data_IF_345325023447
#
_entry.id   IF_345325023447
#
_cell.length_a   1.000
_cell.length_b   1.000
_cell.length_c   1.000
_cell.angle_alpha   90.00
_cell.angle_beta   90.00
_cell.angle_gamma   90.00
#
_symmetry.space_group_name_H-M   'P 1'
#
loop_
_entity.id
_entity.type
_entity.pdbx_description
1 polymer ?
#
# COMPACT_ATOMS: atom_id res chain seq x y z
N UNK A 1 11.92 3.74 13.89
CA UNK A 1 12.67 4.80 14.31
C UNK A 1 13.63 5.25 13.56
N UNK A 2 14.68 6.68 13.15
CA UNK A 2 15.57 6.93 12.72
C UNK A 2 15.77 8.45 12.98
N UNK A 3 17.25 9.08 13.18
CA UNK A 3 17.39 10.12 12.94
C UNK A 3 17.62 10.79 11.56
N UNK A 4 17.07 12.21 11.64
CA UNK A 4 17.46 13.21 10.73
C UNK A 4 19.00 12.83 9.79
N UNK A 5 19.42 13.32 9.33
CA UNK A 5 20.67 13.43 8.77
C UNK A 5 21.48 14.16 9.40
N UNK A 6 21.26 15.33 9.74
CA UNK A 6 22.00 16.29 10.39
C UNK A 6 21.49 16.12 11.98
N UNK A 7 20.93 14.82 12.47
CA UNK A 7 20.99 14.54 14.01
C UNK A 7 20.04 15.62 14.85
N UNK A 8 19.22 16.82 14.04
CA UNK A 8 18.28 17.22 14.90
C UNK A 8 16.77 16.62 15.26
N UNK A 9 16.48 15.74 14.61
CA UNK A 9 15.00 15.03 14.82
C UNK A 9 15.47 13.97 14.80
N UNK A 10 14.03 13.14 15.76
CA UNK A 10 13.68 11.90 15.61
C UNK A 10 12.77 11.63 14.78
N UNK A 11 12.59 10.45 14.32
CA UNK A 11 11.79 10.04 13.04
C UNK A 11 10.85 8.95 14.07
N UNK A 12 9.68 8.85 14.53
CA UNK A 12 8.95 7.78 14.72
C UNK A 12 7.41 7.40 14.05
N UNK A 13 8.04 6.34 13.73
CA UNK A 13 6.60 5.22 13.06
C UNK A 13 6.12 4.68 13.94
N UNK A 14 4.64 4.59 14.10
CA UNK A 14 4.12 4.11 15.20
C UNK A 14 2.97 3.74 14.07
N UNK A 15 2.42 1.88 14.64
CA UNK A 15 1.61 1.12 13.87
C UNK A 15 0.97 0.46 15.14
N UNK A 16 -0.49 0.79 14.32
CA UNK A 16 -1.71 0.22 15.37
C UNK A 16 -2.40 -0.80 14.14
N UNK A 17 -3.61 -2.04 14.39
CA UNK A 17 -3.95 -2.64 13.51
C UNK A 17 -4.66 -1.49 12.73
N UNK A 18 -5.17 -0.45 12.96
CA UNK A 18 -6.25 0.23 12.25
C UNK A 18 -5.51 1.71 11.89
N UNK A 19 -4.37 2.00 11.99
CA UNK A 19 -3.79 2.86 11.25
C UNK A 19 -2.23 2.80 11.47
N UNK A 20 -1.35 3.90 10.62
CA UNK A 20 -0.19 3.89 10.47
C UNK A 20 0.36 5.63 10.53
N UNK A 21 1.18 5.75 11.58
CA UNK A 21 1.59 7.43 12.08
C UNK A 21 2.56 7.64 11.96
N UNK A 22 3.58 8.76 11.07
CA UNK A 22 4.69 9.55 11.33
C UNK A 22 5.11 10.20 12.33
N UNK A 23 5.48 10.52 13.46
CA UNK A 23 5.86 11.40 14.25
C UNK A 23 7.27 11.93 14.29
N UNK A 24 7.72 13.16 13.95
CA UNK A 24 8.77 13.82 14.19
C UNK A 24 9.15 14.35 15.62
N UNK A 25 9.98 14.49 16.17
CA UNK A 25 10.50 14.63 17.34
C UNK A 25 11.64 15.49 17.57
N UNK A 26 11.50 17.23 17.59
CA UNK A 26 12.59 18.24 17.50
C UNK A 26 13.71 17.88 19.06
N UNK A 27 14.61 17.06 19.26
CA UNK A 27 15.98 16.91 20.00
C UNK A 27 15.85 18.03 20.79
N UNK A 28 15.98 19.24 20.36
CA UNK A 28 16.28 20.30 21.25
C UNK A 28 15.33 20.68 21.86
N UNK A 29 14.30 21.13 21.99
CA UNK A 29 13.40 21.41 22.94
C UNK A 29 12.05 20.49 23.08
N UNK A 30 12.49 19.05 22.46
CA UNK A 30 11.16 18.35 22.54
C UNK A 30 9.94 18.20 22.17
N UNK A 31 9.64 19.07 21.35
CA UNK A 31 8.96 19.41 20.36
C UNK A 31 8.41 18.20 19.71
N UNK A 32 7.27 17.49 19.56
CA UNK A 32 6.59 16.46 18.53
C UNK A 32 5.67 16.86 17.62
N UNK A 33 5.57 16.71 16.17
CA UNK A 33 4.81 16.91 15.34
C UNK A 33 4.47 15.78 14.52
N UNK A 34 2.98 15.98 14.08
CA UNK A 34 2.78 14.92 13.53
C UNK A 34 3.22 15.09 11.99
N UNK A 35 3.53 14.19 11.22
CA UNK A 35 4.28 13.92 9.98
C UNK A 35 3.40 13.36 8.69
N UNK A 36 2.54 12.35 9.26
CA UNK A 36 2.40 12.04 8.40
C UNK A 36 1.28 10.72 9.10
N UNK A 37 -0.23 10.49 8.60
CA UNK A 37 -1.50 9.40 8.81
C UNK A 37 -1.72 8.93 7.72
N UNK A 38 -2.19 8.10 8.19
CA UNK A 38 -2.67 7.10 7.18
C UNK A 38 -3.95 5.77 8.42
N UNK A 39 -5.03 6.10 7.85
CA UNK A 39 -5.85 4.47 8.11
C UNK A 39 -5.62 3.38 7.45
N UNK A 40 -5.65 2.38 8.38
CA UNK A 40 -4.52 1.02 8.07
C UNK A 40 -3.05 0.66 8.45
N UNK A 41 -3.12 -0.41 8.60
CA UNK A 41 -1.49 -1.49 8.67
C UNK A 41 -0.90 -1.26 7.61
N UNK A 42 -0.28 -0.53 7.45
CA UNK A 42 0.73 -0.46 6.08
C UNK A 42 1.67 -1.29 5.74
N UNK A 43 2.03 -2.05 7.03
CA UNK A 43 3.42 -2.75 6.85
C UNK A 43 3.44 -4.06 6.19
N UNK A 44 2.03 -4.82 6.28
CA UNK A 44 2.08 -5.76 4.93
C UNK A 44 1.76 -5.75 3.50
N UNK A 45 1.19 -4.59 3.34
CA UNK A 45 0.92 -4.44 1.89
C UNK A 45 1.73 -3.50 1.32
N UNK A 46 2.77 -2.43 2.10
CA UNK A 46 3.74 -2.01 1.49
C UNK A 46 5.46 -2.81 1.60
N UNK A 47 5.51 -3.91 2.04
CA UNK A 47 7.06 -4.60 2.46
C UNK A 47 6.26 -5.62 1.65
N UNK A 48 5.58 -6.00 1.02
CA UNK A 48 5.21 -7.52 -0.09
C UNK A 48 6.03 -7.14 -1.17
N UNK A 49 6.56 -7.62 -2.32
CA UNK A 49 6.65 -9.23 -1.88
C UNK A 49 7.65 -9.65 -0.84
N UNK A 50 8.71 -8.97 -0.05
CA UNK A 50 9.23 -9.03 1.39
C UNK A 50 10.46 -8.46 1.82
N UNK A 51 10.16 -6.45 1.66
CA UNK A 51 11.32 -5.89 2.00
C UNK A 51 11.58 -5.80 3.53
N UNK A 52 12.68 -6.16 4.01
CA UNK A 52 12.95 -6.71 5.38
C UNK A 52 13.92 -5.29 6.03
N UNK A 53 13.85 -4.17 5.16
CA UNK A 53 15.21 -3.13 5.65
C UNK A 53 14.26 -1.88 6.67
N UNK A 54 14.62 -1.12 6.99
CA UNK A 54 14.11 0.15 7.93
C UNK A 54 12.70 0.44 7.32
N UNK A 55 11.88 0.33 8.48
CA UNK A 55 10.54 1.16 8.33
C UNK A 55 10.22 2.10 7.57
N UNK A 56 10.97 3.16 8.05
CA UNK A 56 11.12 4.35 7.65
C UNK A 56 12.50 4.96 7.30
N UNK A 57 13.13 5.60 6.58
CA UNK A 57 14.47 6.41 6.06
C UNK A 57 14.13 7.94 6.03
N UNK A 58 15.08 8.60 6.58
CA UNK A 58 15.05 10.55 5.72
C UNK A 58 15.04 10.09 5.02
N UNK A 59 14.37 11.16 4.06
CA UNK A 59 15.26 11.59 2.62
C UNK A 59 16.67 12.28 3.25
N UNK A 60 17.66 12.48 2.61
CA UNK A 60 18.92 12.93 2.45
C UNK A 60 18.95 14.54 2.80
N UNK A 61 18.16 15.35 2.38
CA UNK A 61 18.43 16.92 3.00
C UNK A 61 16.68 16.99 3.65
N UNK A 62 15.75 16.30 4.26
CA UNK A 62 15.18 16.16 5.34
C UNK A 62 13.36 16.61 4.43
N UNK A 63 13.50 16.57 3.26
CA UNK A 63 12.31 16.70 2.79
C UNK A 63 11.29 15.75 2.63
N UNK A 64 11.29 14.85 3.33
CA UNK A 64 10.38 13.76 3.30
C UNK A 64 11.26 12.20 3.80
N UNK A 65 10.01 11.50 4.12
CA UNK A 65 10.82 9.93 4.55
C UNK A 65 9.93 8.72 3.13
N UNK A 66 10.76 7.79 3.40
CA UNK A 66 10.67 6.56 2.44
C UNK A 66 9.52 5.72 3.17
N UNK A 67 9.22 5.01 3.17
CA UNK A 67 8.31 4.34 4.35
C UNK A 67 8.26 2.67 3.63
N UNK A 68 8.45 1.90 4.55
CA UNK A 68 8.79 0.73 4.28
C UNK A 68 9.64 0.15 2.80
N UNK A 69 10.32 1.13 2.17
CA UNK A 69 11.26 1.18 0.77
C UNK A 69 10.18 1.10 -0.23
N UNK A 70 8.81 1.68 -0.12
CA UNK A 70 8.02 1.55 -1.24
C UNK A 70 7.00 3.05 -1.60
N UNK A 71 7.22 3.79 -0.19
CA UNK A 71 6.02 5.02 -0.57
C UNK A 71 6.80 5.97 -0.08
N UNK A 72 7.31 7.14 -1.19
CA UNK A 72 7.94 8.60 -0.57
C UNK A 72 7.29 9.40 -0.51
N UNK A 73 6.68 9.62 1.35
CA UNK A 73 5.88 11.07 1.99
C UNK A 73 6.44 12.08 1.79
N UNK A 74 6.27 13.21 1.11
CA UNK A 74 6.58 14.78 1.51
C UNK A 74 6.13 15.26 2.58
N UNK A 75 6.80 15.65 3.25
CA UNK A 75 7.31 16.51 4.81
C UNK A 75 5.94 17.81 4.93
N UNK A 76 6.03 18.40 3.72
CA UNK A 76 5.36 19.61 3.76
C UNK A 76 3.09 19.25 3.53
N UNK A 77 3.13 18.17 2.71
CA UNK A 77 2.09 18.06 2.25
C UNK A 77 1.16 16.73 3.11
N UNK A 78 2.39 16.65 3.35
CA UNK A 78 2.28 15.03 4.48
C UNK A 78 0.91 13.43 3.25
N UNK A 79 1.52 13.83 2.01
CA UNK A 79 0.93 12.82 1.09
C UNK A 79 1.95 12.50 0.59
N UNK A 80 1.70 11.08 -0.08
CA UNK A 80 2.75 10.44 -0.93
C UNK A 80 2.81 10.76 -2.07
N UNK A 81 4.20 11.05 -2.46
CA UNK A 81 4.78 11.86 -3.83
C UNK A 81 4.55 10.64 -4.92
N UNK A 82 5.33 9.94 -4.72
CA UNK A 82 6.14 8.69 -5.26
C UNK A 82 5.67 7.26 -4.90
N UNK A 83 5.47 6.11 -5.69
CA UNK A 83 5.58 4.96 -5.07
C UNK A 83 6.64 4.30 -5.57
N UNK A 84 7.15 3.21 -5.17
CA UNK A 84 8.44 2.34 -5.78
C UNK A 84 7.77 0.89 -5.98
N UNK A 85 7.24 0.86 -7.01
CA UNK A 85 6.47 -0.72 -7.44
C UNK A 85 7.85 -2.30 -7.71
N UNK A 86 7.90 -2.60 -7.22
CA UNK A 86 8.60 -4.07 -7.54
C UNK A 86 7.84 -4.10 -8.48
N UNK A 87 9.56 -5.16 -9.41
CA UNK A 87 9.20 -6.03 -10.62
C UNK A 87 8.02 -6.94 -10.15
N UNK A 88 6.66 -7.32 -10.54
CA UNK A 88 6.36 -8.32 -10.28
C UNK A 88 7.52 -9.95 -9.81
N UNK A 89 7.21 -10.03 -8.41
CA UNK A 89 8.51 -11.39 -8.27
C UNK A 89 9.30 -10.64 -7.94
N UNK A 90 10.18 -9.79 -7.99
CA UNK A 90 11.32 -9.53 -7.29
C UNK A 90 11.26 -9.02 -5.49
N UNK A 91 11.90 -9.97 -5.04
CA UNK A 91 11.76 -9.75 -3.68
C UNK A 91 12.92 -8.80 -3.27
N UNK A 92 13.09 -7.67 -3.01
CA UNK A 92 13.65 -6.97 -2.34
C UNK A 92 13.84 -6.92 -0.96
N UNK A 93 15.69 -7.20 -0.42
CA UNK A 93 15.60 -8.20 1.21
C UNK A 93 16.26 -7.33 2.18
N UNK A 94 16.58 -6.34 2.16
CA UNK A 94 17.03 -5.66 3.23
C UNK A 94 17.65 -4.32 3.07
N UNK A 95 17.83 -3.87 1.87
CA UNK A 95 18.90 -2.70 1.96
C UNK A 95 18.43 -1.46 1.08
N UNK A 96 17.64 -0.25 1.35
CA UNK A 96 17.18 0.73 0.14
C UNK A 96 18.16 2.10 0.75
N UNK A 97 18.86 2.19 -0.53
CA UNK A 97 20.34 4.27 0.30
C UNK A 97 19.66 4.44 -1.08
N UNK A 98 18.86 5.93 0.23
CA UNK A 98 18.72 6.99 -0.81
C UNK A 98 19.53 8.22 -1.07
N UNK A 99 19.27 8.51 -2.35
CA UNK A 99 20.28 9.40 -2.57
C UNK A 99 19.46 10.79 -2.99
N UNK A 100 19.96 11.90 -3.31
CA UNK A 100 18.94 12.70 -3.91
C UNK A 100 18.53 12.18 -4.89
N UNK A 101 18.94 11.45 -6.27
CA UNK A 101 19.21 11.14 -7.24
C UNK A 101 18.15 10.19 -7.90
N UNK A 102 18.50 9.06 -6.80
CA UNK A 102 18.32 7.45 -6.60
C UNK A 102 18.11 6.80 -5.87
N UNK A 103 17.59 5.93 -5.92
CA UNK A 103 17.08 4.85 -4.44
C UNK A 103 17.59 3.55 -5.11
N UNK A 104 18.67 3.18 -4.56
CA UNK A 104 19.44 2.18 -4.42
C UNK A 104 18.91 1.02 -3.77
N UNK A 105 18.30 0.03 -4.29
CA UNK A 105 17.66 -1.31 -4.16
C UNK A 105 18.39 -2.74 -4.08
N UNK A 106 18.69 -3.26 -3.35
CA UNK A 106 19.04 -4.57 -3.07
C UNK A 106 18.18 -5.50 -4.05
N UNK A 107 18.28 -6.23 -4.54
CA UNK A 107 17.26 -7.36 -4.83
C UNK A 107 17.87 -8.79 -4.51
N UNK A 108 16.97 -9.71 -4.35
CA UNK A 108 17.41 -10.62 -3.51
C UNK A 108 17.51 -11.86 -4.31
N UNK A 109 18.18 -13.24 -4.38
CA UNK A 109 18.32 -14.81 -5.22
C UNK A 109 17.21 -14.76 -5.67
N UNK A 110 15.92 -14.47 -5.33
CA UNK A 110 14.08 -15.57 -5.05
C UNK A 110 13.68 -14.34 -6.13
N UNK A 111 13.70 -14.69 -7.46
CA UNK A 111 12.14 -14.16 -8.05
C UNK A 111 11.38 -15.53 -8.63
N UNK A 112 10.30 -14.61 -8.44
CA UNK A 112 9.15 -15.96 -8.86
C UNK A 112 8.69 -15.45 -10.47
N UNK A 113 8.37 -16.79 -11.51
CA UNK A 113 8.17 -16.61 -13.02
C UNK A 113 7.21 -16.35 -12.61
N UNK A 114 6.63 -16.40 -13.95
CA UNK A 114 4.72 -15.69 -14.70
C UNK A 114 3.78 -16.21 -14.13
N UNK A 115 4.56 -17.80 -13.28
CA UNK A 115 3.30 -18.85 -12.55
C UNK A 115 3.58 -18.80 -11.38
N UNK A 116 4.31 -18.05 -10.60
CA UNK A 116 4.77 -17.51 -9.21
C UNK A 116 5.40 -18.81 -8.56
N UNK A 117 6.67 -19.35 -9.75
CA UNK A 117 7.32 -19.85 -9.28
C UNK A 117 8.46 -19.56 -8.44
N UNK A 118 9.33 -20.29 -7.56
CA UNK A 118 10.63 -19.70 -7.02
C UNK A 118 11.68 -19.50 -7.80
N UNK A 119 12.08 -18.91 -8.56
CA UNK A 119 13.09 -18.75 -9.64
C UNK A 119 14.26 -18.91 -8.25
N UNK A 120 14.92 -19.67 -7.67
CA UNK A 120 16.17 -19.76 -6.87
C UNK A 120 17.70 -19.45 -7.35
N UNK A 121 18.30 -19.16 -6.56
CA UNK A 121 19.92 -19.15 -7.14
C UNK A 121 20.55 -18.04 -7.79
N UNK A 122 19.18 -17.01 -7.68
CA UNK A 122 20.19 -15.52 -8.77
C UNK A 122 21.16 -14.85 -8.16
N UNK A 123 22.54 -14.63 -8.13
CA UNK A 123 23.02 -13.40 -7.37
C UNK A 123 22.16 -11.84 -7.22
N UNK A 124 22.17 -11.55 -5.94
CA UNK A 124 21.88 -10.68 -5.40
C UNK A 124 22.27 -9.17 -6.27
N UNK A 125 21.88 -8.18 -6.93
CA UNK A 125 22.50 -7.00 -7.43
C UNK A 125 21.71 -5.84 -6.78
N UNK A 126 22.56 -4.99 -6.74
CA UNK A 126 22.23 -3.47 -6.12
C UNK A 126 21.79 -2.64 -7.52
N UNK A 127 20.48 -2.30 -7.34
CA UNK A 127 19.85 -1.52 -8.58
C UNK A 127 19.22 -0.16 -8.87
N UNK A 128 20.54 0.46 -9.10
CA UNK A 128 20.00 1.84 -9.20
C UNK A 128 18.53 2.24 -10.12
N UNK A 129 17.53 3.10 -8.98
CA UNK A 129 16.02 3.44 -9.54
C UNK A 129 16.34 5.06 -9.93
N UNK A 130 16.36 5.44 -10.69
CA UNK A 130 16.63 6.57 -10.85
C UNK A 130 14.96 7.40 -10.56
N UNK A 131 15.31 8.64 -9.76
CA UNK A 131 14.31 9.74 -8.85
C UNK A 131 13.88 10.48 -10.43
N UNK A 132 12.35 10.18 -10.53
CA UNK A 132 12.25 11.38 -11.65
C UNK A 132 11.96 12.75 -11.21
N UNK A 133 12.64 13.72 -10.57
CA UNK A 133 12.83 14.60 -9.62
C UNK A 133 12.16 15.81 -10.41
N UNK A 134 12.61 16.61 -11.81
CA UNK A 134 11.57 17.32 -12.22
C UNK A 134 10.44 17.23 -12.81
N UNK A 135 10.31 16.43 -13.14
CA UNK A 135 9.19 15.57 -13.69
C UNK A 135 7.60 14.99 -12.10
N UNK A 136 8.36 15.10 -10.99
CA UNK A 136 7.85 15.29 -9.29
C UNK A 136 7.61 16.66 -9.67
N UNK A 137 8.49 17.15 -9.52
CA UNK A 137 8.90 19.08 -9.56
C UNK A 137 7.13 19.81 -10.20
N UNK A 138 7.33 19.47 -11.62
CA UNK A 138 6.56 19.92 -12.61
C UNK A 138 5.01 19.40 -12.11
N UNK A 139 4.39 18.62 -12.05
CA UNK A 139 3.47 17.66 -11.06
C UNK A 139 3.02 18.20 -10.35
N UNK A 140 3.87 18.23 -9.62
CA UNK A 140 3.42 18.96 -7.46
C UNK A 140 3.23 20.48 -7.97
N UNK A 141 4.31 21.61 -8.88
CA UNK A 141 3.56 22.80 -8.52
C UNK A 141 2.36 22.67 -9.53
N UNK A 142 1.95 22.01 -10.70
CA UNK A 142 0.40 22.04 -10.73
C UNK A 142 -0.07 21.56 -10.11
N UNK A 143 0.05 20.66 -9.14
CA UNK A 143 -1.10 20.42 -7.92
C UNK A 143 -1.32 21.81 -7.32
N UNK A 144 -0.18 22.14 -6.68
CA UNK A 144 -0.38 23.29 -5.94
C UNK A 144 -0.85 24.51 -6.31
N UNK A 145 -0.76 24.82 -7.78
CA UNK A 145 -1.49 26.09 -8.58
C UNK A 145 -2.82 25.83 -9.01
N UNK A 146 -3.28 24.55 -8.14
CA UNK A 146 -4.53 24.52 -8.63
C UNK A 146 -4.82 24.23 -10.24
N UNK A 147 -3.81 23.93 -10.68
CA UNK A 147 -3.98 23.91 -12.17
C UNK A 147 -4.73 23.04 -13.05
N UNK A 148 -5.35 23.60 -14.16
CA UNK A 148 -6.67 22.67 -15.21
C UNK A 148 -6.20 21.07 -15.07
N UNK A 149 -7.20 20.48 -13.89
CA UNK A 149 -6.92 19.30 -13.69
C UNK A 149 -8.57 18.65 -14.18
N UNK A 150 -8.41 16.83 -14.13
CA UNK A 150 -9.68 16.29 -13.64
C UNK A 150 -9.65 15.79 -12.68
N UNK A 151 -8.59 15.57 -11.49
CA UNK A 151 -8.21 15.14 -10.28
C UNK A 151 -7.63 16.17 -9.75
N UNK A 152 -7.95 16.92 -8.59
CA UNK A 152 -7.42 17.67 -8.01
C UNK A 152 -7.56 17.24 -6.64
N UNK A 153 -6.84 18.11 -5.71
CA UNK A 153 -6.73 18.06 -4.33
C UNK A 153 -8.03 18.63 -3.44
N UNK A 154 -8.57 18.38 -2.69
CA UNK A 154 -9.28 18.80 -1.99
C UNK A 154 -10.86 18.86 -2.78
N UNK A 155 -11.12 18.23 -3.96
CA UNK A 155 -12.58 17.83 -4.72
C UNK A 155 -13.44 17.66 -4.19
N UNK A 156 -14.83 17.59 -4.39
CA UNK A 156 -15.50 16.98 -4.27
C UNK A 156 -15.39 15.68 -5.26
N UNK A 157 -15.60 14.34 -4.43
CA UNK A 157 -16.07 12.95 -5.29
C UNK A 157 -16.42 12.30 -4.40
N UNK A 158 -17.44 11.16 -5.63
CA UNK A 158 -18.24 9.95 -5.08
C UNK A 158 -17.92 8.95 -5.27
N UNK A 159 -18.31 7.89 -4.51
CA UNK A 159 -17.80 6.99 -4.08
C UNK A 159 -18.67 5.42 -4.49
N UNK A 160 -18.66 4.74 -5.32
CA UNK A 160 -19.52 3.60 -6.18
C UNK A 160 -18.75 2.33 -5.81
N UNK A 161 -19.62 1.59 -4.99
CA UNK A 161 -19.46 0.20 -4.71
C UNK A 161 -20.17 -0.67 -5.56
N UNK A 162 -19.13 -1.55 -5.66
CA UNK A 162 -20.44 -2.98 -6.59
C UNK A 162 -19.86 -4.09 -6.50
N UNK A 163 -20.60 -4.95 -5.53
CA UNK A 163 -20.49 -6.45 -5.01
C UNK A 163 -20.53 -7.39 -5.32
N UNK A 164 -20.06 -8.23 -6.13
CA UNK A 164 -20.50 -9.28 -6.75
C UNK A 164 -20.83 -10.90 -6.25
N UNK A 165 -20.09 -11.88 -6.43
CA UNK A 165 -20.51 -13.28 -5.36
C UNK A 165 -19.75 -12.82 -4.43
N UNK A 166 -20.72 -13.38 -3.29
CA UNK A 166 -19.62 -13.59 -1.85
C UNK A 166 -19.31 -15.15 -1.54
N UNK A 167 -19.13 -15.52 -0.66
CA UNK A 167 -19.12 -16.69 -0.45
C UNK A 167 -19.74 -17.00 0.89
N UNK A 168 -19.57 -15.66 1.98
CA UNK A 168 -20.27 -15.46 3.46
C UNK A 168 -20.72 -14.23 3.66
N UNK A 169 -21.57 -13.79 4.48
CA UNK A 169 -21.74 -12.63 4.82
C UNK A 169 -22.79 -11.87 4.04
N UNK A 170 -23.51 -10.62 4.05
CA UNK A 170 -24.26 -9.50 3.41
C UNK A 170 -23.91 -8.77 1.90
N UNK A 171 -24.47 -8.99 1.60
CA UNK A 171 -24.15 -7.47 0.30
C UNK A 171 -23.84 -6.22 0.47
N UNK A 172 -24.81 -5.76 1.17
CA UNK A 172 -25.02 -4.43 1.80
C UNK A 172 -24.23 -3.74 2.76
N UNK A 173 -24.01 -4.57 3.65
CA UNK A 173 -22.87 -5.06 4.79
C UNK A 173 -21.32 -4.97 4.11
N UNK A 174 -21.08 -5.57 3.23
CA UNK A 174 -19.83 -5.25 2.76
C UNK A 174 -19.89 -4.15 2.24
N UNK A 175 -20.29 -3.46 1.33
CA UNK A 175 -20.71 -2.66 0.05
C UNK A 175 -20.35 -1.11 1.54
N UNK A 176 -21.61 -1.11 2.25
CA UNK A 176 -20.96 -0.26 3.43
C UNK A 176 -19.25 -0.18 3.84
N UNK A 177 -19.04 -1.16 4.20
CA UNK A 177 -17.43 -1.78 5.07
C UNK A 177 -16.53 -0.78 3.71
N UNK A 178 -16.82 -1.35 2.05
CA UNK A 178 -15.93 -0.83 1.69
C UNK A 178 -15.79 0.71 1.17
N UNK A 179 -17.23 1.12 0.96
CA UNK A 179 -17.61 2.43 1.11
C UNK A 179 -16.73 3.26 2.19
N UNK A 180 -16.91 2.60 3.30
CA UNK A 180 -16.23 3.38 4.57
C UNK A 180 -15.12 3.45 4.52
N UNK A 181 -14.01 2.39 4.51
CA UNK A 181 -13.00 2.41 4.20
C UNK A 181 -11.98 3.41 2.98
N UNK A 182 -12.69 3.25 1.92
CA UNK A 182 -12.39 4.02 0.62
C UNK A 182 -12.67 5.79 0.99
N UNK A 183 -13.79 5.89 1.93
CA UNK A 183 -13.78 7.58 2.45
C UNK A 183 -12.62 7.85 3.41
N UNK A 184 -12.12 7.06 4.49
CA UNK A 184 -11.42 7.43 5.03
C UNK A 184 -10.28 7.73 4.43
N UNK A 185 -9.93 6.43 3.52
CA UNK A 185 -8.93 6.68 2.66
C UNK A 185 -8.63 8.17 1.71
N UNK A 186 -9.84 8.26 1.09
CA UNK A 186 -9.78 9.54 0.22
C UNK A 186 -9.67 10.94 1.22
N UNK A 187 -10.06 11.05 2.48
CA UNK A 187 -10.59 12.07 3.25
C UNK A 187 -8.91 12.54 4.13
N UNK A 188 -8.28 10.97 4.08
CA UNK A 188 -6.72 11.40 3.94
C UNK A 188 -5.76 11.55 2.99
N UNK A 189 -6.43 11.15 1.60
CA UNK A 189 -5.96 12.38 0.86
C UNK A 189 -6.19 13.48 0.28
N UNK A 190 -7.06 13.88 1.33
CA UNK A 190 -8.03 15.94 1.50
C UNK A 190 -9.04 15.46 0.63
N UNK A 191 -9.82 14.40 -0.19
CA UNK A 191 -10.81 14.69 -0.79
C UNK A 191 -11.66 14.72 0.27
N UNK A 192 -13.38 15.48 -0.59
CA UNK A 192 -14.61 15.17 0.06
C UNK A 192 -15.23 14.41 -0.29
N UNK A 193 -15.82 13.66 0.45
CA UNK A 193 -16.71 12.92 -0.28
C UNK A 193 -18.07 13.05 0.23
N UNK A 194 -18.53 13.21 -1.53
CA UNK A 194 -20.33 13.72 -1.27
C UNK A 194 -20.78 12.93 -2.77
N UNK A 195 -22.25 12.65 -2.38
CA UNK A 195 -22.90 12.01 -3.33
C UNK A 195 -23.11 12.74 -5.06
N UNK A 196 -23.06 12.04 -5.80
CA UNK A 196 -23.52 13.17 -6.84
C UNK A 196 -22.37 13.48 -7.60
N UNK A 197 -21.28 13.16 -7.28
CA UNK A 197 -20.15 14.26 -8.13
C UNK A 197 -19.39 13.63 -9.61
N UNK A 198 -19.15 14.59 -10.36
CA UNK A 198 -18.88 14.29 -11.38
C UNK A 198 -17.52 13.37 -11.31
N UNK A 199 -16.78 13.66 -10.72
CA UNK A 199 -15.63 11.85 -10.33
C UNK A 199 -16.01 10.62 -9.57
N UNK A 200 -15.97 9.72 -9.88
CA UNK A 200 -16.35 9.06 -8.95
C UNK A 200 -15.26 7.81 -8.74
N UNK A 201 -14.89 7.30 -7.82
CA UNK A 201 -14.11 6.43 -7.31
C UNK A 201 -15.10 5.48 -7.27
N UNK A 202 -14.80 4.34 -8.64
CA UNK A 202 -15.67 2.92 -8.33
C UNK A 202 -14.79 1.53 -7.88
N UNK A 203 -15.45 0.70 -6.97
CA UNK A 203 -14.84 -0.59 -6.48
C UNK A 203 -15.65 -0.95 -6.88
N UNK A 204 -15.51 -2.21 -7.46
CA UNK A 204 -15.54 -3.41 -8.28
C UNK A 204 -15.12 -4.56 -7.33
N UNK A 205 -16.07 -5.75 -6.35
CA UNK A 205 -15.66 -6.92 -5.77
C UNK A 205 -16.05 -7.67 -5.26
N UNK A 206 -15.45 -9.08 -5.46
CA UNK A 206 -15.93 -10.51 -5.47
C UNK A 206 -14.80 -11.38 -4.68
N UNK A 207 -15.77 -12.64 -4.40
CA UNK A 207 -15.08 -13.43 -3.59
C UNK A 207 -14.92 -14.92 -4.39
N UNK A 208 -14.42 -15.48 -4.20
CA UNK A 208 -14.01 -16.48 -4.64
C UNK A 208 -13.55 -17.98 -3.89
N UNK A 209 -13.16 -19.13 -4.19
CA UNK A 209 -12.40 -19.99 -3.76
C UNK A 209 -10.90 -19.99 -3.75
N UNK A 210 -10.01 -19.72 -2.54
CA UNK A 210 -8.68 -19.42 -2.66
C UNK A 210 -8.04 -20.60 -2.24
N UNK A 211 -6.89 -20.47 -1.45
CA UNK A 211 -6.10 -21.84 -1.72
C UNK A 211 -6.50 -22.25 0.00
N UNK A 212 -6.31 -24.11 -0.72
CA UNK A 212 -6.42 -24.88 0.38
C UNK A 212 -5.40 -24.57 2.04
N UNK A 213 -5.52 -24.50 2.40
CA UNK A 213 -4.48 -24.19 4.09
C UNK A 213 -4.52 -25.29 4.84
N UNK A 214 -3.06 -25.60 5.05
CA UNK A 214 -3.03 -26.49 5.76
C UNK A 214 -3.51 -25.88 7.40
N UNK A 215 -4.21 -26.57 8.59
CA UNK A 215 -4.43 -26.40 9.74
C UNK A 215 -3.35 -26.62 10.83
N UNK A 216 -2.80 -26.11 11.79
CA UNK A 216 -1.56 -26.07 12.45
C UNK A 216 -2.16 -26.18 13.74
N UNK A 217 -1.78 -26.84 14.81
CA UNK A 217 -1.67 -26.58 16.00
C UNK A 217 -0.42 -25.83 16.69
N UNK A 218 -0.39 -24.65 17.96
CA UNK A 218 0.50 -24.00 18.24
C UNK A 218 0.63 -25.25 19.71
N UNK A 219 2.10 -25.86 19.27
CA UNK A 219 3.14 -26.39 19.90
C UNK A 219 4.32 -25.19 20.87
N UNK A 220 4.92 -25.86 21.84
CA UNK A 220 6.18 -25.27 21.84
C UNK A 220 7.60 -25.16 20.97
N UNK A 221 7.56 -23.55 20.86
CA UNK A 221 9.08 -23.46 19.61
C UNK A 221 10.24 -24.45 20.38
N UNK A 222 10.80 -24.62 19.47
CA UNK A 222 12.14 -25.30 19.40
C UNK A 222 13.15 -25.35 18.25
N UNK A 223 14.36 -25.64 18.62
CA UNK A 223 15.02 -25.68 16.84
C UNK A 223 14.81 -26.31 16.00
N UNK A 224 14.07 -27.31 16.03
CA UNK A 224 13.27 -27.65 14.72
C UNK A 224 12.01 -27.07 14.41
N UNK A 225 11.31 -26.56 14.80
CA UNK A 225 9.95 -26.14 14.93
C UNK A 225 9.77 -24.79 15.50
N UNK A 226 10.46 -23.43 14.97
CA UNK A 226 11.10 -21.91 15.46
C UNK A 226 9.61 -21.69 15.61
N UNK A 227 8.47 -22.25 14.89
CA UNK A 227 7.42 -20.99 15.15
C UNK A 227 6.28 -22.08 16.00
N UNK A 228 7.00 -23.37 16.46
CA UNK A 228 5.88 -24.31 17.29
C UNK A 228 4.79 -24.07 16.50
N UNK A 229 4.56 -24.95 15.26
CA UNK A 229 3.38 -25.11 14.49
C UNK A 229 3.74 -26.76 14.28
N UNK A 230 2.77 -27.88 14.90
CA UNK A 230 2.30 -28.77 14.27
C UNK A 230 0.75 -28.65 13.45
N UNK A 231 1.50 -29.47 11.94
CA UNK A 231 -0.14 -29.67 11.15
C UNK A 231 -0.63 -30.87 11.82
N UNK A 232 -2.08 -30.48 11.79
CA UNK A 232 -3.20 -31.22 12.33
C UNK A 232 -3.30 -32.29 11.20
N UNK A 233 -3.25 -32.33 10.02
CA UNK A 233 -3.80 -33.13 8.66
C UNK A 233 -5.42 -32.65 8.20
N UNK A 234 -5.94 -31.71 8.87
CA UNK A 234 -7.24 -31.02 8.14
C UNK A 234 -6.22 -29.85 7.61
N UNK A 235 -7.12 -29.76 6.35
CA UNK A 235 -7.05 -28.75 5.40
C UNK A 235 -8.58 -27.58 5.64
N UNK A 236 -8.17 -26.48 5.16
CA UNK A 236 -9.30 -25.56 4.99
C UNK A 236 -9.52 -24.70 3.54
N UNK A 237 -10.38 -24.80 3.17
CA UNK A 237 -10.54 -24.05 1.67
C UNK A 237 -10.94 -22.70 2.16
N UNK A 238 -9.85 -21.21 1.88
CA UNK A 238 -9.82 -20.33 1.92
C UNK A 238 -10.85 -19.45 1.39
N UNK A 239 -11.09 -18.57 1.60
CA UNK A 239 -11.60 -17.22 0.64
C UNK A 239 -10.52 -16.57 0.07
N UNK A 240 -10.99 -16.44 -1.10
CA UNK A 240 -9.95 -15.71 -2.31
C UNK A 240 -10.71 -14.03 -2.25
N UNK A 241 -10.04 -13.16 -3.00
CA UNK A 241 -10.75 -11.94 -3.46
C UNK A 241 -10.13 -10.88 -4.14
N UNK A 242 -11.23 -10.67 -5.56
CA UNK A 242 -10.81 -9.75 -6.23
C UNK A 242 -11.69 -8.17 -6.11
N UNK A 243 -10.55 -7.86 -6.33
CA UNK A 243 -11.32 -6.27 -6.31
C UNK A 243 -9.88 -5.46 -7.59
N UNK A 244 -10.91 -4.19 -7.77
CA UNK A 244 -10.95 -3.32 -8.99
C UNK A 244 -11.02 -1.86 -8.56
N UNK A 245 -10.41 -0.93 -8.12
CA UNK A 245 -10.37 0.08 -8.38
C UNK A 245 -10.44 0.99 -9.67
N UNK A 246 -11.15 1.90 -9.54
CA UNK A 246 -11.46 3.01 -10.86
C UNK A 246 -11.68 4.12 -10.89
N UNK A 247 -10.65 5.57 -11.10
CA UNK A 247 -11.30 6.91 -10.87
C UNK A 247 -12.18 6.44 -12.69
N UNK A 248 -13.43 6.97 -12.22
CA UNK A 248 -14.29 7.24 -13.59
C UNK A 248 -14.43 8.66 -13.34
N UNK A 249 -14.49 9.76 -14.87
CA UNK A 249 -15.22 10.54 -15.28
C UNK A 249 -16.94 10.32 -15.83
N UNK A 250 -17.59 10.75 -15.20
CA UNK A 250 -18.96 10.08 -15.02
C UNK A 250 -19.78 10.94 -16.83
N UNK A 251 -19.27 12.11 -16.72
CA UNK A 251 -19.32 13.25 -17.71
C UNK A 251 -18.84 12.69 -19.14
N UNK A 252 -17.93 12.09 -18.93
CA UNK A 252 -16.77 11.71 -20.49
C UNK A 252 -17.34 10.32 -20.40
N UNK A 253 -17.67 9.44 -19.41
CA UNK A 253 -17.44 7.73 -19.35
C UNK A 253 -16.50 7.48 -19.11
N UNK A 254 -15.30 8.26 -19.13
CA UNK A 254 -14.20 7.73 -19.13
C UNK A 254 -13.29 7.27 -17.83
N UNK A 255 -12.69 5.73 -17.56
CA UNK A 255 -11.89 5.79 -16.58
C UNK A 255 -10.57 6.39 -16.96
N UNK A 256 -10.12 7.42 -15.87
CA UNK A 256 -9.07 8.02 -15.64
C UNK A 256 -8.00 7.74 -15.28
N UNK A 257 -7.87 6.25 -14.62
CA UNK A 257 -7.14 5.44 -14.02
C UNK A 257 -7.44 3.92 -13.39
N UNK A 258 -6.98 3.24 -13.34
CA UNK A 258 -7.39 1.79 -13.04
C UNK A 258 -6.41 1.13 -12.22
N UNK A 259 -6.77 0.34 -10.98
CA UNK A 259 -5.78 -1.10 -10.55
C UNK A 259 -6.29 -2.11 -10.00
N UNK A 260 -6.26 -3.57 -9.94
CA UNK A 260 -6.59 -4.84 -9.82
C UNK A 260 -5.71 -5.62 -9.07
N UNK A 261 -6.21 -6.53 -7.97
CA UNK A 261 -5.72 -7.08 -7.30
C UNK A 261 -6.41 -8.58 -6.96
N UNK A 262 -5.70 -9.14 -6.49
CA UNK A 262 -6.09 -10.65 -6.16
C UNK A 262 -5.85 -10.78 -4.83
N UNK A 263 -6.48 -10.87 -3.64
CA UNK A 263 -6.07 -11.37 -2.12
C UNK A 263 -6.41 -12.77 -2.02
N UNK A 264 -5.35 -13.64 -2.35
CA UNK A 264 -5.45 -14.84 -2.09
C UNK A 264 -3.95 -14.71 -1.06
N UNK A 265 -4.94 -15.27 0.76
CA UNK A 265 -4.26 -16.17 1.70
C UNK A 265 -3.52 -17.06 1.03
N UNK A 266 -2.56 -17.10 1.37
CA UNK A 266 -1.26 -18.35 1.90
C UNK A 266 -0.72 -19.32 2.84
N UNK A 267 -1.35 -18.31 3.83
CA UNK A 267 -1.23 -19.15 5.23
C UNK A 267 -2.37 -17.68 6.05
N UNK A 268 -2.82 -18.41 7.09
CA UNK A 268 -3.87 -17.74 8.16
C UNK A 268 -3.67 -18.29 9.53
N UNK A 269 -2.85 -17.88 10.24
CA UNK A 269 -2.70 -18.01 11.60
C UNK A 269 -4.51 -18.09 12.55
N UNK A 270 -4.95 -19.64 12.39
CA UNK A 270 -6.27 -19.43 13.11
C UNK A 270 -6.33 -19.96 13.99
N UNK A 271 -7.02 -20.45 15.07
CA UNK A 271 -7.44 -21.34 16.12
C UNK A 271 -8.75 -22.13 15.92
N UNK A 272 -8.27 -23.72 15.31
CA UNK A 272 -9.56 -24.08 14.97
C UNK A 272 -10.78 -23.44 13.78
N UNK A 273 -10.36 -22.98 13.43
CA UNK A 273 -10.97 -21.58 12.90
C UNK A 273 -12.08 -22.39 11.63
N UNK A 274 -13.21 -21.33 11.21
CA UNK A 274 -14.49 -21.82 10.52
C UNK A 274 -13.70 -21.43 8.87
N UNK A 275 -14.45 -21.64 7.74
CA UNK A 275 -14.42 -20.66 6.74
C UNK A 275 -14.44 -19.47 6.79
N UNK A 276 -16.12 -18.98 7.45
CA UNK A 276 -16.17 -17.53 7.85
C UNK A 276 -15.05 -17.24 8.75
N UNK A 277 -14.32 -17.57 9.52
CA UNK A 277 -13.76 -16.51 10.32
C UNK A 277 -12.10 -16.48 9.74
N UNK A 278 -12.04 -17.42 8.24
CA UNK A 278 -10.88 -17.41 7.57
C UNK A 278 -11.34 -16.10 6.94
N UNK A 279 -12.20 -16.14 6.29
CA UNK A 279 -13.07 -14.94 5.06
C UNK A 279 -13.19 -13.93 6.07
N UNK A 280 -13.10 -13.45 7.03
CA UNK A 280 -13.11 -12.13 8.21
C UNK A 280 -11.60 -11.87 8.20
N UNK A 281 -10.47 -12.92 8.51
CA UNK A 281 -9.66 -12.14 8.38
C UNK A 281 -9.08 -12.08 7.15
N UNK A 282 -9.19 -12.99 6.20
CA UNK A 282 -8.73 -12.44 4.32
C UNK A 282 -9.69 -10.63 4.06
N UNK A 283 -10.50 -10.20 4.76
CA UNK A 283 -11.47 -9.24 4.63
C UNK A 283 -10.64 -8.01 5.77
N UNK A 284 -10.39 -8.31 6.56
CA UNK A 284 -9.78 -7.08 7.76
C UNK A 284 -8.50 -6.78 6.65
N UNK A 285 -7.47 -8.36 6.09
CA UNK A 285 -6.42 -7.92 5.41
C UNK A 285 -6.33 -7.19 3.75
N UNK A 286 -7.58 -7.00 3.49
CA UNK A 286 -8.18 -7.06 2.22
C UNK A 286 -8.18 -5.28 2.43
N UNK A 287 -9.21 -4.79 3.54
CA UNK A 287 -9.33 -3.45 4.02
C UNK A 287 -7.69 -2.60 4.13
N UNK A 288 -6.86 -3.44 4.67
CA UNK A 288 -5.15 -2.75 5.01
C UNK A 288 -4.93 -2.41 3.71
N UNK A 289 -5.08 -3.54 2.67
CA UNK A 289 -4.87 -3.59 1.03
C UNK A 289 -4.62 -2.21 0.76
N UNK A 290 -6.59 -2.17 0.84
CA UNK A 290 -6.92 -0.94 -0.06
C UNK A 290 -6.18 0.33 0.47
N UNK A 291 -6.16 0.54 1.56
CA UNK A 291 -5.57 1.69 2.57
C UNK A 291 -4.36 1.71 1.59
N UNK A 292 -3.39 0.59 1.21
CA UNK A 292 -2.12 0.43 0.45
C UNK A 292 -1.98 0.73 -0.83
N UNK A 293 -2.72 1.10 -1.78
CA UNK A 293 -2.77 1.13 -2.65
C UNK A 293 -2.56 2.66 -3.70
N UNK A 294 -1.83 2.44 -4.17
CA UNK A 294 -1.58 4.14 -5.20
C UNK A 294 -2.58 4.26 -5.68
N UNK A 295 -4.01 4.78 -5.01
CA UNK A 295 -4.52 6.04 -5.67
C UNK A 295 -4.24 7.01 -5.94
N UNK A 296 -4.43 7.78 -7.45
CA UNK A 296 -4.29 8.36 -7.81
C UNK A 296 -4.61 9.87 -6.94
N UNK A 297 -4.29 10.80 -6.26
CA UNK A 297 -5.00 11.95 -5.84
C UNK A 297 -5.02 13.08 -6.51
N UNK A 298 -3.91 13.19 -7.68
CA UNK A 298 -4.18 14.52 -8.82
C UNK A 298 -3.98 13.76 -10.15
N UNK A 299 -4.82 14.35 -11.03
CA UNK A 299 -4.50 13.34 -12.31
C UNK A 299 -4.89 14.66 -13.31
N UNK A 300 -3.70 15.13 -13.83
CA UNK A 300 -3.71 16.60 -14.79
C UNK A 300 -4.28 16.50 -15.97
N UNK A 301 -4.90 17.66 -16.50
CA UNK A 301 -5.33 17.31 -18.22
C UNK A 301 -4.04 17.36 -19.12
N UNK A 302 -2.71 18.28 -18.78
CA UNK A 302 -2.04 17.86 -19.72
C UNK A 302 -1.17 16.80 -18.77
N UNK A 303 -0.80 16.02 -20.31
CA UNK A 303 -0.52 14.69 -20.64
C UNK A 303 1.32 14.94 -20.42
N UNK A 304 1.94 16.32 -20.24
CA UNK A 304 3.38 15.86 -19.49
C UNK A 304 3.48 16.16 -18.64
N UNK A 305 2.51 16.44 -18.00
CA UNK A 305 2.65 15.94 -16.26
C UNK A 305 2.07 14.31 -15.74
N UNK A 306 2.49 14.59 -14.69
CA UNK A 306 2.20 12.93 -14.01
C UNK A 306 0.88 13.09 -13.01
N UNK A 307 0.25 11.85 -12.80
CA UNK A 307 -0.41 11.87 -11.68
C UNK A 307 0.26 11.96 -10.48
N UNK A 308 -0.31 12.39 -9.59
CA UNK A 308 0.45 11.92 -8.02
C UNK A 308 -0.27 10.85 -6.94
N UNK A 309 -0.42 10.26 -6.38
CA UNK A 309 1.23 9.40 -6.14
C UNK A 309 2.33 9.21 -7.50
N UNK A 310 3.37 9.68 -8.02
CA UNK A 310 3.68 9.01 -8.94
C UNK A 310 4.41 7.57 -9.10
N UNK A 311 3.97 6.34 -9.78
CA UNK A 311 4.84 5.27 -9.65
C UNK A 311 5.92 5.01 -10.61
N UNK A 312 7.11 5.03 -9.62
CA UNK A 312 8.61 4.26 -10.17
C UNK A 312 8.33 3.30 -10.25
N UNK A 313 8.98 2.14 -11.19
CA UNK A 313 8.99 0.89 -11.19
C UNK A 313 10.75 0.07 -11.16
N UNK A 314 11.02 -0.80 -10.35
CA UNK A 314 12.58 -0.82 -9.98
C UNK A 314 12.68 -1.71 -11.66
N UNK A 315 13.84 -1.84 -12.40
CA UNK A 315 14.31 -2.57 -13.20
C UNK A 315 14.48 -3.71 -13.13
N UNK A 316 14.29 -4.70 -14.32
CA UNK A 316 14.41 -5.75 -14.47
C UNK A 316 15.67 -6.27 -14.26
#
# INVERSE_FOLDING_TARGET
>A
MNFSADGKELGLLLMSSDSTTLWTLDLANGQAALGYHVTGNLSEATRDPGYSGEDMVWFPDGRGWLLYGAWFIDRKLQQVLWTLKPVPYVIIRSEIYLTPRYLLAETATALRDAKGRALLNRKPKLVPVKIPEQKIADSLAAYQSQSDSILGGGQEVSIDVSVGNLKFGDQDEVKSVLAEVMQQRLESDTFKVAPDQPVVLKIEYQEQDGNKLQMTKRGRPGSGNPLGQTPTGETLQATAAAFKLSWVDTASKRTLWSTQALVNPRFLILRNATAEEARTKMFEGLQNRLMAESIPYFIPRDKKLSSLPLEIDLPD
#
